data_IF_006427799786
#
_entry.id   IF_006427799786
#
_cell.length_a   1.000
_cell.length_b   1.000
_cell.length_c   1.000
_cell.angle_alpha   90.00
_cell.angle_beta   90.00
_cell.angle_gamma   90.00
#
_symmetry.space_group_name_H-M   'P 1'
#
loop_
_entity.id
_entity.type
_entity.pdbx_description
1 polymer ?
#
# COMPACT_ATOMS: atom_id res chain seq x y z
N UNK A 1 9.40 -6.59 4.43
CA UNK A 1 9.47 -5.20 4.13
C UNK A 1 8.67 -4.57 5.12
N UNK A 2 8.29 -3.01 5.34
CA UNK A 2 7.78 -2.34 6.13
C UNK A 2 7.45 -1.27 5.63
N UNK A 3 6.29 -0.50 5.88
CA UNK A 3 6.64 1.07 5.32
C UNK A 3 7.43 1.76 6.40
N UNK A 4 8.33 2.82 5.44
CA UNK A 4 8.85 4.07 5.86
C UNK A 4 8.51 4.91 6.42
N UNK A 5 6.90 5.19 5.96
CA UNK A 5 6.06 6.34 6.12
C UNK A 5 4.99 5.98 6.30
N UNK A 6 4.10 6.43 6.85
CA UNK A 6 2.49 6.47 7.07
C UNK A 6 1.75 7.72 7.16
N UNK A 7 1.68 8.96 6.72
CA UNK A 7 0.35 10.24 7.00
C UNK A 7 -0.56 10.13 6.37
N UNK A 8 -1.31 10.80 7.27
CA UNK A 8 -3.01 10.72 6.97
C UNK A 8 -2.77 12.94 6.26
N UNK A 9 -3.55 12.93 5.01
CA UNK A 9 -3.31 14.02 4.60
C UNK A 9 -4.99 14.37 3.85
N UNK A 10 -4.71 15.91 3.39
CA UNK A 10 -6.19 15.77 2.99
C UNK A 10 -6.84 15.08 1.63
N UNK A 11 -5.77 14.63 1.09
CA UNK A 11 -5.65 13.94 -0.59
C UNK A 11 -6.02 12.41 -0.17
N UNK A 12 -6.01 12.07 1.06
CA UNK A 12 -6.02 10.07 1.66
C UNK A 12 -5.04 10.00 2.68
N UNK A 13 -4.61 8.75 2.56
CA UNK A 13 -3.52 8.29 3.36
C UNK A 13 -2.23 7.55 2.78
N UNK A 14 -1.42 8.64 2.74
CA UNK A 14 -0.17 8.56 1.93
C UNK A 14 0.92 7.50 2.52
N UNK A 15 1.28 6.47 1.79
CA UNK A 15 1.78 5.32 2.42
C UNK A 15 3.24 5.13 1.58
N UNK A 16 4.07 5.35 2.43
CA UNK A 16 6.07 5.00 1.92
C UNK A 16 6.44 4.09 1.83
N UNK A 17 7.16 3.39 0.89
CA UNK A 17 8.18 2.55 1.29
C UNK A 17 9.38 2.36 0.71
N UNK A 18 10.28 1.47 0.74
CA UNK A 18 11.30 1.56 -0.34
C UNK A 18 11.03 0.18 -1.35
N UNK A 19 11.31 0.44 -2.60
CA UNK A 19 10.66 -0.40 -3.46
C UNK A 19 12.11 -1.00 -3.92
N UNK A 20 12.47 -2.24 -3.84
CA UNK A 20 13.45 -3.03 -4.46
C UNK A 20 13.46 -3.13 -6.13
N UNK A 21 14.74 -2.69 -6.82
CA UNK A 21 14.78 -3.32 -8.27
C UNK A 21 14.42 -4.54 -8.63
N UNK A 22 13.77 -5.32 -9.61
CA UNK A 22 13.24 -5.84 -10.42
C UNK A 22 12.18 -6.64 -9.17
N UNK A 23 11.37 -6.31 -8.23
CA UNK A 23 10.53 -6.87 -7.86
C UNK A 23 9.14 -6.19 -7.47
N UNK A 24 8.10 -6.95 -8.28
CA UNK A 24 6.74 -6.49 -8.09
C UNK A 24 5.84 -6.50 -6.64
N UNK A 25 5.43 -5.58 -6.51
CA UNK A 25 4.37 -5.31 -5.33
C UNK A 25 2.74 -5.18 -5.54
N UNK A 26 2.27 -5.93 -4.56
CA UNK A 26 0.69 -5.39 -4.89
C UNK A 26 0.49 -4.52 -3.06
N UNK A 27 0.03 -3.33 -3.28
CA UNK A 27 -0.83 -2.54 -1.72
C UNK A 27 -2.27 -3.41 -1.93
N UNK A 28 -2.48 -3.83 -0.43
CA UNK A 28 -3.30 -4.30 -0.50
C UNK A 28 -4.37 -3.80 0.83
N UNK A 29 -5.70 -3.55 1.11
CA UNK A 29 -6.19 -3.26 2.27
C UNK A 29 -7.24 -3.22 2.69
N UNK A 30 -7.31 -3.46 4.17
CA UNK A 30 -8.27 -3.97 4.89
C UNK A 30 -9.30 -2.88 5.90
N UNK A 31 -10.29 -3.32 5.91
CA UNK A 31 -11.16 -2.09 6.79
C UNK A 31 -11.67 -3.00 8.48
N UNK A 32 -11.37 -4.12 8.31
CA UNK A 32 -11.76 -5.29 10.04
C UNK A 32 -10.99 -6.30 9.58
N UNK A 33 -9.77 -6.18 10.06
CA UNK A 33 -8.62 -7.33 10.07
C UNK A 33 -9.27 -8.58 10.59
N UNK A 34 -9.05 -9.51 9.95
CA UNK A 34 -9.56 -10.87 10.72
C UNK A 34 -10.94 -11.20 10.77
N UNK A 35 -11.70 -10.34 9.93
CA UNK A 35 -13.17 -11.38 9.42
C UNK A 35 -13.36 -10.36 7.98
N UNK A 36 -12.50 -9.88 7.22
CA UNK A 36 -12.39 -9.66 5.89
C UNK A 36 -11.82 -9.80 5.18
N UNK A 37 -12.12 -10.39 3.84
CA UNK A 37 -10.70 -10.19 2.69
C UNK A 37 -9.74 -8.74 2.64
N UNK A 38 -8.74 -8.92 2.13
CA UNK A 38 -8.36 -8.33 1.91
C UNK A 38 -8.52 -7.67 0.55
N UNK A 39 -8.67 -6.66 0.20
CA UNK A 39 -8.65 -6.08 -1.01
C UNK A 39 -7.32 -5.61 -1.67
N UNK A 40 -7.26 -5.52 -2.97
CA UNK A 40 -6.37 -4.86 -3.91
C UNK A 40 -6.89 -3.64 -4.25
N UNK A 41 -6.10 -2.20 -3.56
CA UNK A 41 -5.74 -1.35 -3.95
C UNK A 41 -4.94 -0.80 -4.98
N UNK A 42 -3.88 -1.08 -4.86
CA UNK A 42 -2.75 -1.14 -6.42
C UNK A 42 -1.73 -2.12 -6.53
N UNK A 43 -1.09 -2.25 -7.49
CA UNK A 43 0.06 -3.11 -8.46
C UNK A 43 1.11 -2.18 -8.68
N UNK A 44 2.26 -2.45 -8.04
CA UNK A 44 3.47 -1.43 -7.91
C UNK A 44 4.32 -2.25 -8.97
N UNK A 45 4.73 -2.33 -10.14
CA UNK A 45 5.31 -2.68 -11.46
C UNK A 45 7.17 -2.21 -10.42
N UNK A 46 7.83 -3.49 -10.99
CA UNK A 46 8.85 -3.77 -10.53
C UNK A 46 9.94 -2.49 -11.13
N UNK A 47 10.65 -1.88 -9.68
CA UNK A 47 11.07 0.02 -10.53
C UNK A 47 12.68 -1.08 -10.87
N UNK A 48 13.12 -0.39 -11.94
CA UNK A 48 14.22 -0.66 -12.44
C UNK A 48 15.89 -0.15 -11.49
N UNK A 49 15.62 0.60 -10.37
CA UNK A 49 16.94 0.98 -9.29
C UNK A 49 15.69 0.76 -7.77
N UNK A 50 16.93 0.70 -6.74
CA UNK A 50 16.23 0.85 -5.53
C UNK A 50 15.70 1.99 -5.67
N UNK A 51 14.23 2.27 -5.11
CA UNK A 51 13.88 3.57 -4.68
C UNK A 51 12.72 3.68 -4.16
N UNK A 52 12.09 4.76 -3.50
CA UNK A 52 11.28 4.95 -2.97
C UNK A 52 10.00 5.29 -3.21
N UNK A 53 8.54 4.26 -2.93
CA UNK A 53 7.89 4.57 -3.84
C UNK A 53 6.41 4.97 -2.70
N UNK A 54 5.62 5.77 -3.37
CA UNK A 54 4.84 7.12 -2.52
C UNK A 54 3.36 6.24 -3.61
N UNK A 55 2.37 5.75 -2.66
CA UNK A 55 1.05 5.60 -2.68
C UNK A 55 -0.09 6.07 -2.18
N UNK A 56 -0.70 7.20 -2.54
CA UNK A 56 -1.91 7.57 -2.23
C UNK A 56 -3.25 6.68 -2.56
N UNK A 57 -4.19 6.81 -1.17
CA UNK A 57 -5.55 6.22 -0.52
C UNK A 57 -5.95 7.08 -0.40
N UNK A 58 -6.83 7.39 -1.53
CA UNK A 58 -7.93 8.36 -1.82
C UNK A 58 -9.21 8.17 -1.48
N UNK A 59 -9.62 6.90 -1.09
CA UNK A 59 -10.69 5.66 -1.29
C UNK A 59 -11.12 5.72 -0.05
N UNK A 60 -10.40 5.79 0.97
CA UNK A 60 -10.71 5.87 2.51
C UNK A 60 -11.12 7.17 2.68
N UNK A 61 -12.92 6.64 3.50
CA UNK A 61 -13.63 8.15 4.02
C UNK A 61 -13.43 8.36 5.43
N UNK A 62 -13.16 9.76 5.75
CA UNK A 62 -12.87 9.78 7.23
C UNK A 62 -12.85 9.42 8.28
N UNK A 63 -14.57 8.55 8.30
CA UNK A 63 -14.97 7.64 9.48
C UNK A 63 -14.43 6.20 9.43
N UNK A 64 -13.37 5.85 8.31
CA UNK A 64 -13.15 4.36 8.64
C UNK A 64 -11.82 3.97 8.22
N UNK A 65 -11.61 3.37 9.30
CA UNK A 65 -10.10 2.27 9.46
C UNK A 65 -9.69 1.80 8.56
N UNK A 66 -8.27 2.07 8.08
CA UNK A 66 -7.94 0.82 7.39
C UNK A 66 -6.27 0.50 7.72
N UNK A 67 -6.46 -0.69 7.68
CA UNK A 67 -5.59 -1.86 7.52
C UNK A 67 -4.50 -1.77 6.65
N UNK A 68 -3.02 -1.63 5.80
CA UNK A 68 -2.37 -2.34 5.14
C UNK A 68 -1.81 -3.43 4.80
N UNK A 69 -1.69 -3.44 4.01
CA UNK A 69 -0.30 -4.73 3.70
C UNK A 69 0.22 -5.09 2.27
N UNK A 70 1.82 -4.78 2.31
CA UNK A 70 2.44 -4.67 1.17
C UNK A 70 3.03 -5.95 1.12
N UNK A 71 2.53 -6.63 -0.11
CA UNK A 71 2.68 -8.44 -0.31
C UNK A 71 3.92 -8.06 -1.90
N UNK A 72 4.76 -9.08 -1.76
CA UNK A 72 5.82 -9.12 -2.81
C UNK A 72 6.44 -11.02 -2.74
N UNK A 73 6.15 -11.32 -3.94
CA UNK A 73 5.67 -10.84 -5.08
C UNK A 73 4.02 -10.34 -5.11
N UNK A 74 4.00 -9.30 -6.28
CA UNK A 74 2.25 -8.84 -6.59
C UNK A 74 1.19 -9.84 -6.80
N UNK A 75 0.34 -9.88 -5.73
CA UNK A 75 -0.92 -10.30 -5.67
C UNK A 75 -1.49 -10.66 -7.23
N UNK A 76 -2.10 -11.83 -7.46
CA UNK A 76 -2.68 -12.00 -8.58
C UNK A 76 -4.01 -10.94 -9.02
#
# INVERSE_FOLDING_TARGET
MCFSRVTISPAGIELRFDARAGRTYSLLYNETPGIGPWQKLADIPAPATDQPTLIVDSSVSASAGRFYRLVTPAAP
#
